data_IF_054909490813
#
_entry.id   IF_054909490813
#
_cell.length_a   1.000
_cell.length_b   1.000
_cell.length_c   1.000
_cell.angle_alpha   90.00
_cell.angle_beta   90.00
_cell.angle_gamma   90.00
#
_symmetry.space_group_name_H-M   'P 1'
#
loop_
_entity.id
_entity.type
_entity.pdbx_description
1 polymer ?
#
# COMPACT_ATOMS: atom_id res chain seq x y z
N UNK A 1 9.60 -16.15 -2.76
CA UNK A 1 9.61 -16.98 -3.40
C UNK A 1 10.64 -17.99 -2.57
N UNK A 2 11.51 -17.45 -1.48
CA UNK A 2 12.38 -17.51 -0.76
C UNK A 2 11.60 -18.21 0.70
N UNK A 3 10.41 -18.20 0.98
CA UNK A 3 9.87 -18.69 1.84
C UNK A 3 9.56 -17.78 3.21
N UNK A 4 10.16 -16.27 3.04
CA UNK A 4 10.25 -15.58 3.90
C UNK A 4 8.06 -15.35 3.44
N UNK A 5 7.39 -14.69 5.00
CA UNK A 5 6.63 -14.11 5.53
C UNK A 5 6.51 -12.78 5.51
N UNK A 6 6.28 -11.97 5.04
CA UNK A 6 5.78 -10.17 5.29
C UNK A 6 4.72 -9.99 5.44
N UNK A 7 4.78 -9.30 6.33
CA UNK A 7 3.18 -9.06 7.40
C UNK A 7 3.46 -6.97 7.54
N UNK A 8 2.02 -7.09 7.02
CA UNK A 8 1.83 -5.16 7.59
C UNK A 8 1.26 -5.37 9.03
N UNK A 9 2.16 -4.57 9.48
CA UNK A 9 1.17 -4.19 11.26
C UNK A 9 -0.21 -3.15 11.07
N UNK A 10 -0.86 -3.56 11.88
CA UNK A 10 -2.33 -2.39 11.98
C UNK A 10 -2.44 -2.24 13.61
N UNK A 11 -1.70 -1.62 14.12
CA UNK A 11 -1.68 -1.69 15.78
C UNK A 11 -2.27 0.07 15.81
N UNK A 12 -2.39 0.80 14.59
CA UNK A 12 -2.53 2.14 14.88
C UNK A 12 -3.80 2.18 13.68
N UNK A 13 -4.53 0.89 13.75
CA UNK A 13 -5.73 0.78 13.00
C UNK A 13 -6.94 1.86 13.20
N UNK A 14 -7.63 2.60 12.88
CA UNK A 14 -8.58 3.44 12.91
C UNK A 14 -8.25 4.56 13.66
N UNK A 15 -9.11 4.57 15.63
CA UNK A 15 -9.01 5.48 15.80
C UNK A 15 -7.90 5.49 16.80
N UNK A 16 -6.90 4.85 17.07
CA UNK A 16 -5.83 4.55 17.60
C UNK A 16 -4.81 4.66 17.23
N UNK A 17 -4.63 5.96 16.71
CA UNK A 17 -3.43 6.59 16.24
C UNK A 17 -1.83 6.61 16.73
N UNK A 18 -2.19 7.01 18.33
CA UNK A 18 -1.19 7.34 19.30
C UNK A 18 -0.75 5.78 20.38
N UNK A 19 -1.30 4.97 19.68
CA UNK A 19 -0.96 3.47 20.38
C UNK A 19 0.37 3.08 19.77
N UNK A 20 1.02 3.42 18.73
CA UNK A 20 2.03 3.17 18.68
C UNK A 20 2.82 4.48 17.80
N UNK A 21 3.16 5.63 18.93
CA UNK A 21 4.31 6.57 18.04
C UNK A 21 5.04 6.61 17.08
N UNK A 22 5.88 5.55 16.59
CA UNK A 22 6.79 5.12 16.26
C UNK A 22 6.80 4.84 15.09
N UNK A 23 5.17 4.65 14.67
CA UNK A 23 4.53 3.82 13.85
C UNK A 23 4.40 2.36 13.58
N UNK A 24 3.77 1.69 12.42
CA UNK A 24 3.43 0.32 11.88
C UNK A 24 4.67 -0.11 11.64
N UNK A 25 4.61 -1.34 12.05
CA UNK A 25 5.94 -2.66 10.83
C UNK A 25 5.47 -2.88 9.88
N UNK A 26 6.36 -3.18 8.58
CA UNK A 26 6.20 -4.23 8.04
C UNK A 26 7.43 -5.22 8.21
N UNK A 27 6.99 -6.39 8.90
CA UNK A 27 7.59 -7.38 9.45
C UNK A 27 8.07 -8.44 8.03
N UNK A 28 9.32 -8.83 8.73
CA UNK A 28 9.62 -10.56 7.73
C UNK A 28 9.56 -11.30 9.07
N UNK A 29 9.07 -12.42 8.67
CA UNK A 29 9.08 -13.62 9.22
C UNK A 29 10.16 -14.85 8.07
N UNK A 30 10.69 -15.85 9.17
CA UNK A 30 11.61 -16.45 8.60
C UNK A 30 11.96 -17.71 9.07
N UNK A 31 11.37 -18.70 8.30
CA UNK A 31 11.40 -20.46 9.11
C UNK A 31 12.94 -20.80 8.48
N UNK A 32 13.67 -21.07 9.32
CA UNK A 32 14.83 -20.99 9.18
C UNK A 32 15.63 -22.39 9.34
N UNK A 33 14.45 -23.28 9.74
CA UNK A 33 15.02 -25.07 10.41
C UNK A 33 13.73 -25.83 9.35
N UNK A 34 13.07 -25.17 8.88
CA UNK A 34 12.01 -26.08 7.73
C UNK A 34 10.68 -26.82 8.78
N UNK A 35 10.44 -26.03 9.61
CA UNK A 35 9.68 -26.78 10.51
C UNK A 35 7.89 -26.27 10.81
N UNK A 36 7.85 -24.83 9.72
CA UNK A 36 6.45 -24.52 9.27
C UNK A 36 6.58 -23.31 10.60
N UNK A 37 7.33 -23.33 11.56
CA UNK A 37 6.90 -22.03 12.39
C UNK A 37 8.35 -21.04 12.02
N UNK A 38 8.35 -19.62 12.14
CA UNK A 38 8.91 -19.11 11.82
C UNK A 38 9.22 -18.51 13.54
N UNK A 39 11.08 -18.63 13.00
CA UNK A 39 12.04 -19.04 14.44
C UNK A 39 12.61 -17.41 14.24
N UNK A 40 12.75 -16.61 13.32
CA UNK A 40 13.32 -15.76 12.94
C UNK A 40 12.52 -14.26 13.11
N UNK A 41 12.41 -13.07 13.05
CA UNK A 41 11.79 -12.23 12.75
C UNK A 41 12.33 -10.58 12.76
N UNK A 42 12.17 -9.73 12.20
CA UNK A 42 12.55 -8.18 12.05
C UNK A 42 11.64 -7.23 11.68
N UNK A 43 12.23 -6.23 11.36
CA UNK A 43 11.54 -4.80 10.86
C UNK A 43 11.75 -4.60 9.43
N UNK A 44 11.46 -4.56 8.69
CA UNK A 44 12.17 -4.14 7.52
C UNK A 44 12.01 -2.74 7.61
N UNK A 45 11.13 -1.96 7.80
CA UNK A 45 10.61 -0.46 8.20
C UNK A 45 9.63 -0.74 9.13
N UNK A 46 10.74 0.70 9.74
CA UNK A 46 9.41 1.31 10.66
C UNK A 46 9.60 2.88 10.65
N UNK A 47 8.61 3.72 10.27
CA UNK A 47 8.67 5.17 10.09
C UNK A 47 6.94 5.57 11.08
N UNK A 48 7.17 6.84 11.89
CA UNK A 48 6.16 7.44 12.57
C UNK A 48 4.73 7.47 11.77
N UNK A 49 4.76 8.05 10.10
CA UNK A 49 4.08 7.95 9.72
C UNK A 49 3.26 6.75 9.07
N UNK A 50 4.22 5.80 9.15
CA UNK A 50 3.19 4.41 8.90
C UNK A 50 2.13 3.97 9.71
N UNK A 51 1.03 4.27 9.24
CA UNK A 51 0.06 4.37 10.40
C UNK A 51 -1.16 3.17 9.83
N UNK A 52 -1.43 2.31 10.16
CA UNK A 52 -2.12 1.18 9.22
C UNK A 52 -2.01 0.42 8.03
N UNK A 53 -0.86 0.52 7.74
CA UNK A 53 -0.74 -0.22 5.98
C UNK A 53 -1.68 -1.26 6.24
N UNK A 54 -2.42 -1.37 4.69
CA UNK A 54 -3.53 -2.00 4.69
C UNK A 54 -2.81 -3.62 3.66
N UNK A 55 -1.87 -3.06 3.20
CA UNK A 55 -1.06 -4.20 2.59
C UNK A 55 0.43 -4.29 2.38
N UNK A 56 0.91 -4.99 1.92
CA UNK A 56 2.78 -5.31 1.70
C UNK A 56 2.51 -6.53 0.09
N UNK A 57 3.44 -5.69 -0.46
CA UNK A 57 3.60 -6.69 -1.89
C UNK A 57 5.37 -6.78 -1.94
N UNK A 58 5.72 -8.12 -2.36
CA UNK A 58 7.29 -7.87 -2.61
C UNK A 58 7.83 -8.24 -3.65
N UNK A 59 8.31 -7.59 -4.63
CA UNK A 59 8.67 -7.52 -5.99
C UNK A 59 9.85 -7.75 -6.53
N UNK A 60 11.06 -8.28 -6.67
CA UNK A 60 11.77 -8.16 -6.39
C UNK A 60 12.58 -7.76 -5.48
N UNK A 61 13.56 -6.75 -5.14
CA UNK A 61 13.93 -6.00 -4.27
C UNK A 61 13.08 -4.61 -3.74
N UNK A 62 11.55 -4.57 -3.96
CA UNK A 62 10.73 -3.38 -3.96
C UNK A 62 9.77 -4.39 -3.11
N UNK A 63 9.75 -3.27 -2.08
CA UNK A 63 8.50 -3.64 -0.67
C UNK A 63 7.81 -2.46 -1.43
N UNK A 64 6.13 -2.85 -1.76
CA UNK A 64 5.10 -2.14 -1.42
C UNK A 64 4.23 -1.85 -0.87
N UNK A 65 3.83 -0.92 -0.51
CA UNK A 65 3.31 -0.58 0.95
C UNK A 65 1.82 0.16 0.58
N UNK A 66 1.00 -0.78 0.98
CA UNK A 66 -0.55 0.45 0.91
C UNK A 66 -0.84 1.09 2.30
N UNK A 67 -0.70 2.19 2.65
CA UNK A 67 -1.32 2.93 3.41
C UNK A 67 -1.97 4.43 2.89
N UNK A 68 -3.10 4.41 3.16
CA UNK A 68 -4.05 6.00 2.75
C UNK A 68 -3.15 6.95 3.22
N UNK A 69 -3.28 7.69 2.61
CA UNK A 69 -3.73 8.49 1.34
C UNK A 69 -2.71 7.68 0.30
N UNK A 70 -1.57 7.21 0.40
CA UNK A 70 -0.41 6.69 -0.59
C UNK A 70 -0.35 5.58 -0.70
N UNK A 71 0.48 5.15 -2.08
CA UNK A 71 0.75 3.52 -2.38
C UNK A 71 2.75 3.99 -1.73
N UNK A 72 3.09 3.65 -1.34
CA UNK A 72 4.36 3.87 -1.34
C UNK A 72 5.14 2.44 -1.58
N UNK A 73 6.62 3.03 -2.28
CA UNK A 73 7.97 2.23 -2.75
C UNK A 73 8.93 2.17 -1.62
N UNK A 74 9.31 1.22 -1.38
CA UNK A 74 10.64 1.02 -0.82
C UNK A 74 11.44 0.49 -1.70
N UNK A 75 13.05 0.78 -1.91
CA UNK A 75 13.30 -0.11 -2.73
C UNK A 75 14.73 -0.66 -2.24
N UNK A 76 14.79 -1.84 -1.78
CA UNK A 76 16.51 -2.21 -1.04
C UNK A 76 16.82 -2.57 -1.88
N UNK A 77 18.33 -1.49 -1.97
CA UNK A 77 18.81 -1.51 -3.00
C UNK A 77 19.87 -2.71 -2.76
N UNK A 78 20.68 -2.82 -1.52
CA UNK A 78 21.37 -3.30 -1.03
C UNK A 78 21.22 -5.05 -0.48
N UNK A 79 19.93 -5.29 -0.38
CA UNK A 79 19.26 -6.30 -0.68
C UNK A 79 19.19 -6.80 0.96
N UNK A 80 19.23 -6.17 2.00
CA UNK A 80 19.71 -6.83 3.31
C UNK A 80 18.51 -7.20 3.78
N UNK A 81 17.29 -6.45 3.35
CA UNK A 81 15.65 -6.93 4.06
C UNK A 81 15.66 -6.21 5.42
N UNK A 82 16.65 -4.70 5.16
CA UNK A 82 16.06 -3.35 6.02
C UNK A 82 16.18 -2.52 5.49
N UNK A 83 15.07 -1.29 5.79
CA UNK A 83 14.89 -0.61 4.89
C UNK A 83 15.91 0.51 5.95
N UNK A 84 17.13 1.05 5.09
CA UNK A 84 18.13 2.24 5.20
C UNK A 84 17.72 3.66 4.42
N UNK A 85 17.76 4.68 4.99
CA UNK A 85 17.72 5.67 4.02
C UNK A 85 18.49 6.52 3.77
N UNK A 86 19.51 6.06 4.47
CA UNK A 86 21.29 6.27 3.46
C UNK A 86 21.56 5.58 2.54
N UNK A 87 21.15 4.32 1.75
CA UNK A 87 21.06 2.99 1.17
C UNK A 87 20.20 3.04 -0.03
N UNK A 88 19.02 3.25 0.87
CA UNK A 88 17.60 2.60 0.09
C UNK A 88 17.11 3.51 -0.57
N UNK A 89 15.73 3.32 -1.19
CA UNK A 89 15.15 4.52 -1.70
C UNK A 89 13.70 4.29 -0.92
N UNK A 90 12.81 5.47 -0.29
CA UNK A 90 11.58 5.73 -0.92
C UNK A 90 10.63 6.40 -1.49
N UNK A 91 10.10 5.94 -2.29
CA UNK A 91 8.83 7.17 -3.10
C UNK A 91 7.37 6.95 -2.97
N UNK A 92 7.24 7.52 -3.43
CA UNK A 92 5.27 7.58 -3.05
C UNK A 92 5.03 7.07 -4.31
N UNK A 93 4.77 6.51 -4.67
CA UNK A 93 3.75 5.84 -6.67
C UNK A 93 2.66 6.58 -6.54
N UNK A 94 1.37 6.27 -6.00
CA UNK A 94 0.42 7.38 -6.04
C UNK A 94 -0.25 7.33 -4.68
N UNK A 95 -0.97 8.70 -4.86
CA UNK A 95 -1.29 9.70 -3.70
C UNK A 95 -2.73 10.10 -4.24
N UNK A 96 -3.88 10.21 -2.92
CA UNK A 96 -4.78 10.64 -3.01
C UNK A 96 -6.36 9.78 -2.81
N UNK A 97 -5.83 8.65 -1.78
CA UNK A 97 -6.68 7.84 -1.40
C UNK A 97 -7.45 8.10 -0.27
N UNK A 98 -8.64 8.07 -0.29
CA UNK A 98 -9.51 8.79 1.16
C UNK A 98 -9.45 7.45 2.06
N UNK A 99 -10.21 8.07 3.01
CA UNK A 99 -10.43 6.79 3.95
C UNK A 99 -9.28 6.32 4.90
N UNK A 100 -8.55 7.33 5.18
CA UNK A 100 -7.39 7.26 6.12
C UNK A 100 -7.45 6.49 7.34
N UNK A 101 -6.99 5.66 7.59
CA UNK A 101 -6.27 4.63 8.65
C UNK A 101 -7.72 3.53 8.88
N UNK A 102 -8.17 3.19 7.60
CA UNK A 102 -9.33 2.46 7.29
C UNK A 102 -9.40 1.76 6.35
N UNK A 103 -10.23 0.26 6.54
CA UNK A 103 -9.75 -0.63 6.05
C UNK A 103 -10.97 -1.04 4.18
N UNK A 104 -11.18 0.27 4.33
CA UNK A 104 -12.18 0.71 2.76
C UNK A 104 -11.29 1.38 2.02
N UNK A 105 -10.29 1.61 2.20
CA UNK A 105 -8.95 2.20 1.51
C UNK A 105 -8.64 1.60 0.05
N UNK A 106 -7.32 1.96 0.13
CA UNK A 106 -6.11 1.25 -0.90
C UNK A 106 -5.55 -0.03 -0.24
N UNK A 107 -5.78 -1.33 -0.63
CA UNK A 107 -5.27 -2.52 -0.35
C UNK A 107 -3.70 -3.31 -1.00
N UNK A 108 -3.58 -4.29 -0.83
CA UNK A 108 -2.63 -4.86 -1.87
C UNK A 108 -2.43 -4.49 -3.09
N UNK A 109 -1.42 -4.88 -3.34
CA UNK A 109 -0.96 -4.95 -5.17
C UNK A 109 -0.12 -6.02 -5.19
N UNK A 110 -0.66 -6.54 -6.35
CA UNK A 110 -0.15 -7.94 -6.91
C UNK A 110 0.65 -8.00 -8.26
N UNK A 111 1.20 -8.68 -8.60
CA UNK A 111 1.51 -8.88 -10.92
C UNK A 111 1.08 -9.83 -10.92
N UNK A 112 0.35 -8.97 -12.46
CA UNK A 112 -0.10 -9.84 -12.85
C UNK A 112 0.48 -10.72 -13.86
N UNK A 113 0.17 -11.61 -14.67
CA UNK A 113 0.50 -12.20 -15.84
C UNK A 113 1.32 -11.49 -16.98
N UNK A 114 1.10 -10.09 -17.52
CA UNK A 114 1.14 -9.35 -18.27
C UNK A 114 2.18 -8.43 -17.41
N UNK A 115 2.97 -8.66 -16.66
CA UNK A 115 3.77 -7.74 -15.85
C UNK A 115 3.29 -6.42 -15.41
N UNK A 116 2.20 -6.58 -15.15
CA UNK A 116 1.51 -5.00 -15.08
C UNK A 116 1.32 -4.96 -13.50
N UNK A 117 1.03 -4.37 -12.49
CA UNK A 117 0.69 -4.09 -10.58
C UNK A 117 -0.65 -3.88 -10.89
N UNK A 118 -1.52 -5.22 -10.75
CA UNK A 118 -2.84 -4.63 -10.33
C UNK A 118 -3.19 -4.96 -8.60
N UNK A 119 -3.85 -3.88 -8.00
CA UNK A 119 -4.50 -2.92 -6.89
C UNK A 119 -5.57 -2.50 -6.80
N UNK A 120 -6.38 -2.70 -5.77
CA UNK A 120 -7.88 -2.74 -5.09
C UNK A 120 -7.74 -1.54 -4.26
N UNK A 121 -9.34 -0.55 -4.45
CA UNK A 121 -9.34 -0.03 -3.03
C UNK A 121 -10.91 -0.15 -3.09
N UNK A 122 -11.32 -0.13 -1.78
CA UNK A 122 -12.71 0.06 -1.06
C UNK A 122 -13.47 1.12 -1.57
N UNK A 123 -14.36 1.71 -0.82
CA UNK A 123 -15.48 2.29 -1.56
C UNK A 123 -15.05 3.94 -0.68
N UNK A 124 -14.23 3.81 -0.05
CA UNK A 124 -14.04 5.65 -0.10
C UNK A 124 -13.85 6.51 -0.99
N UNK A 125 -13.02 6.38 -2.24
CA UNK A 125 -13.19 7.01 -3.11
C UNK A 125 -11.67 7.72 -3.33
N UNK A 126 -11.29 8.08 -4.18
CA UNK A 126 -9.78 8.23 -4.45
C UNK A 126 -9.82 9.89 -5.53
N UNK A 127 -8.87 10.86 -5.48
CA UNK A 127 -8.34 11.54 -6.22
C UNK A 127 -7.31 11.57 -6.41
N UNK A 128 -6.46 10.95 -7.77
CA UNK A 128 -5.03 10.85 -7.59
C UNK A 128 -4.73 11.03 -9.27
N UNK A 129 -3.30 11.05 -9.33
CA UNK A 129 -2.63 11.68 -10.70
C UNK A 129 -1.50 10.19 -10.61
N UNK A 130 -1.53 9.61 -12.22
CA UNK A 130 -0.77 8.64 -12.73
C UNK A 130 0.92 9.49 -13.03
N UNK A 131 1.92 8.44 -13.23
CA UNK A 131 3.13 9.02 -13.08
C UNK A 131 2.75 8.95 -15.24
N UNK A 132 1.84 9.18 -15.79
CA UNK A 132 1.63 9.41 -16.98
C UNK A 132 0.71 10.59 -16.69
N UNK A 133 0.71 11.53 -16.26
CA UNK A 133 0.06 13.09 -15.87
C UNK A 133 -1.44 12.50 -16.07
N UNK A 134 -2.26 11.78 -16.00
CA UNK A 134 -3.50 11.55 -16.13
C UNK A 134 -4.21 11.28 -14.86
N UNK A 135 -5.43 12.31 -14.63
CA UNK A 135 -5.67 12.17 -13.15
C UNK A 135 -7.22 11.51 -13.53
N UNK A 136 -7.53 10.63 -11.87
CA UNK A 136 -8.93 9.80 -11.69
C UNK A 136 -9.23 10.74 -10.95
N UNK A 137 -10.59 10.71 -11.03
CA UNK A 137 -11.81 10.75 -9.62
C UNK A 137 -12.34 9.88 -9.60
N UNK A 138 -12.49 8.95 -8.45
CA UNK A 138 -13.39 7.84 -8.16
C UNK A 138 -14.26 8.23 -7.30
N UNK A 139 -15.60 8.40 -6.55
CA UNK A 139 -16.91 8.58 -5.85
C UNK A 139 -16.95 7.63 -5.16
N UNK A 140 -17.47 8.15 -3.77
CA UNK A 140 -17.67 7.54 -2.97
C UNK A 140 -19.20 7.65 -2.36
N UNK A 141 -19.46 6.56 -2.20
CA UNK A 141 -20.86 6.31 -1.90
C UNK A 141 -21.12 6.29 -0.50
N UNK A 142 -19.82 6.31 0.41
CA UNK A 142 -19.21 6.10 1.89
C UNK A 142 -18.59 7.54 2.28
N UNK A 143 -17.96 8.12 1.48
CA UNK A 143 -17.30 9.43 2.26
C UNK A 143 -17.43 9.92 1.33
N UNK A 144 -18.67 10.53 1.30
CA UNK A 144 -18.84 11.89 0.15
C UNK A 144 -17.90 13.29 0.44
N UNK A 145 -17.69 13.79 1.79
CA UNK A 145 -17.22 14.72 2.16
C UNK A 145 -16.04 15.20 2.03
N UNK A 146 -15.17 13.76 1.52
CA UNK A 146 -13.30 13.88 1.03
C UNK A 146 -13.37 14.23 -0.23
N UNK A 147 -12.23 14.16 -0.81
CA UNK A 147 -11.93 14.85 -1.83
C UNK A 147 -11.92 14.60 -2.87
N UNK A 148 -12.70 13.34 -3.33
CA UNK A 148 -13.88 12.84 -4.79
C UNK A 148 -14.85 13.26 -4.85
N UNK A 149 -15.83 13.37 -3.08
CA UNK A 149 -16.83 13.02 -3.20
C UNK A 149 -17.87 12.16 -4.00
N UNK A 150 -18.95 12.19 -4.19
CA UNK A 150 -19.96 11.43 -4.74
C UNK A 150 -19.85 10.79 -6.04
N UNK A 151 -19.92 11.59 -7.15
CA UNK A 151 -19.35 11.16 -8.19
C UNK A 151 -18.33 11.02 -8.88
N UNK A 152 -18.34 9.94 -10.18
CA UNK A 152 -16.48 9.61 -10.48
C UNK A 152 -16.43 10.15 -11.79
N UNK A 153 -15.20 10.24 -12.74
CA UNK A 153 -15.16 11.11 -13.98
C UNK A 153 -16.19 10.60 -14.54
N UNK A 154 -16.36 8.92 -14.71
CA UNK A 154 -17.02 8.05 -15.88
C UNK A 154 -18.64 8.19 -15.04
N UNK A 155 -18.84 9.31 -14.39
CA UNK A 155 -20.34 9.32 -14.09
C UNK A 155 -21.15 7.96 -12.92
N UNK A 156 -20.35 6.83 -12.10
CA UNK A 156 -20.44 6.03 -11.58
C UNK A 156 -20.28 6.62 -10.15
N UNK A 157 -21.00 5.80 -9.32
CA UNK A 157 -21.04 5.89 -7.97
C UNK A 157 -20.80 4.43 -7.20
N UNK A 158 -19.18 4.52 -7.31
CA UNK A 158 -18.56 2.93 -7.06
C UNK A 158 -18.84 2.70 -4.92
N UNK A 159 -19.82 1.52 -5.39
CA UNK A 159 -20.50 1.24 -3.75
C UNK A 159 -19.53 0.44 -3.08
N UNK A 160 -19.38 -0.99 -4.24
CA UNK A 160 -18.54 -1.74 -3.81
C UNK A 160 -16.90 -1.31 -3.22
N UNK A 161 -16.07 -0.50 -4.15
CA UNK A 161 -14.93 -0.21 -4.58
C UNK A 161 -14.48 -0.56 -6.08
N UNK A 162 -13.55 -0.73 -6.39
CA UNK A 162 -13.05 -1.12 -7.77
C UNK A 162 -11.68 -1.56 -7.66
N UNK A 163 -11.01 -2.09 -8.75
CA UNK A 163 -9.85 -2.97 -8.87
C UNK A 163 -9.38 -2.09 -10.53
N UNK A 164 -8.01 -1.50 -10.44
CA UNK A 164 -6.89 -0.89 -11.30
C UNK A 164 -5.36 -1.54 -11.42
N UNK A 165 -4.74 -1.27 -12.64
CA UNK A 165 -4.05 -1.95 -13.05
C UNK A 165 -2.83 -0.74 -13.66
N UNK A 166 -1.88 -0.65 -13.70
CA UNK A 166 -0.84 0.22 -13.88
C UNK A 166 0.34 -0.61 -14.22
N UNK A 167 0.95 0.50 -14.55
CA UNK A 167 3.19 -0.41 -14.75
C UNK A 167 3.88 -0.12 -13.54
N UNK A 168 4.70 -1.10 -13.70
CA UNK A 168 5.34 -0.93 -12.26
C UNK A 168 5.67 0.54 -12.09
N UNK A 169 5.73 1.04 -12.54
CA UNK A 169 6.19 2.82 -12.58
C UNK A 169 5.39 3.48 -12.28
N UNK A 170 4.01 3.18 -12.01
CA UNK A 170 3.06 3.88 -11.77
C UNK A 170 2.50 4.75 -12.84
N UNK A 171 2.62 4.10 -13.99
CA UNK A 171 2.09 5.08 -15.00
C UNK A 171 1.08 4.08 -15.54
N UNK A 172 0.08 4.67 -16.59
CA UNK A 172 -1.14 3.90 -17.51
C UNK A 172 -1.61 3.34 -16.36
N UNK A 173 -2.14 4.04 -15.40
CA UNK A 173 -3.31 3.36 -14.48
C UNK A 173 -4.75 3.34 -15.34
N UNK A 174 -5.44 1.43 -15.34
CA UNK A 174 -6.32 1.68 -16.04
C UNK A 174 -7.38 0.43 -15.26
#
# INVERSE_FOLDING_TARGET
KDGRIWVSEGVNYRRHYDRKPEGDRIMVLEDTDGDGQADKEWAFVQEPFLRCPMGVAVIDNKVVVSMTPDMIVYTDVNRDLVFDPEVDKREVLLSGFNGRVHDHSLHSVTVGPDGQWYWNAGNCGAVFTDRSARTFRIGSSYMTQEAAGKASDDGHVYVGGFTARMNPDGSWVN
#
